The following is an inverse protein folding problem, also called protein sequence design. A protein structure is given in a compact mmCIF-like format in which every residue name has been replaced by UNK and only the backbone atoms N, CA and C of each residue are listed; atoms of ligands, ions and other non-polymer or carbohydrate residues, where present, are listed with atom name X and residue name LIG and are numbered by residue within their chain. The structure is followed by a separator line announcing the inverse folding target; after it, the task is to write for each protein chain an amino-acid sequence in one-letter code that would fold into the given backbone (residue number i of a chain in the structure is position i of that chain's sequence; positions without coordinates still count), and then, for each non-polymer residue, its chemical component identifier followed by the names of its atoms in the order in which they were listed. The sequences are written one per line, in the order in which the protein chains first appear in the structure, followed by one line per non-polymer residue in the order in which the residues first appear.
data_IF_373778578268
#
_entry.id   IF_373778578268
#
_cell.length_a   1.000
_cell.length_b   1.000
_cell.length_c   1.000
_cell.angle_alpha   90.00
_cell.angle_beta   90.00
_cell.angle_gamma   90.00
#
_symmetry.space_group_name_H-M   'P 1'
#
loop_
_entity.id
_entity.type
_entity.pdbx_description
1 polymer ?
#
# COMPACT_ATOMS: atom_id res chain seq x y z
N UNK A 1 -4.01 -13.83 -5.80
CA UNK A 1 -2.64 -13.41 -5.49
C UNK A 1 -2.42 -12.67 -5.22
N UNK A 2 -1.82 -13.34 -3.33
CA UNK A 2 -1.25 -11.75 -2.73
C UNK A 2 -0.55 -10.82 -2.92
N UNK A 3 -0.18 -9.83 -2.65
CA UNK A 3 0.98 -8.90 -2.59
C UNK A 3 2.16 -9.36 -1.76
N UNK A 4 3.63 -9.87 -2.13
CA UNK A 4 4.60 -9.65 -1.52
C UNK A 4 4.92 -7.98 -0.62
N UNK A 5 4.73 -8.56 0.11
CA UNK A 5 4.71 -7.02 1.42
C UNK A 5 6.38 -6.93 1.94
N UNK A 6 7.04 -8.11 1.76
CA UNK A 6 8.14 -8.25 2.31
C UNK A 6 9.23 -7.62 1.65
N UNK A 7 8.72 -7.65 0.20
CA UNK A 7 9.42 -7.39 -1.12
C UNK A 7 9.34 -5.62 -1.92
N UNK A 8 7.96 -5.62 -1.32
CA UNK A 8 7.28 -4.32 -1.07
C UNK A 8 7.45 -2.95 -0.18
N UNK A 9 7.82 -3.63 1.05
CA UNK A 9 8.30 -2.93 1.92
C UNK A 9 9.96 -2.85 2.51
N UNK A 10 10.82 -3.75 1.91
CA UNK A 10 12.42 -3.42 2.26
C UNK A 10 12.56 -1.82 1.87
N UNK A 11 13.35 -1.73 2.86
CA UNK A 11 14.32 -0.65 3.78
C UNK A 11 12.56 0.47 3.95
N UNK A 12 11.56 0.03 4.16
CA UNK A 12 10.67 1.17 4.43
C UNK A 12 10.19 1.57 5.69
N UNK A 13 10.24 2.64 6.51
CA UNK A 13 9.74 2.56 8.14
C UNK A 13 8.75 1.59 8.73
N UNK A 14 7.57 1.90 7.55
CA UNK A 14 6.35 1.59 7.63
C UNK A 14 6.23 -0.13 7.60
N UNK A 15 7.06 -1.29 6.94
CA UNK A 15 7.30 -2.42 7.65
C UNK A 15 7.36 -3.08 8.39
N UNK A 16 8.30 -1.79 9.48
CA UNK A 16 7.98 -2.66 11.16
C UNK A 16 7.03 -2.66 11.57
N UNK A 17 5.47 -2.16 11.16
CA UNK A 17 4.20 -1.87 11.70
C UNK A 17 3.23 -2.75 11.12
N UNK A 18 3.74 -2.95 9.51
CA UNK A 18 2.07 -3.16 8.80
C UNK A 18 1.78 -4.56 9.61
N UNK A 19 2.18 -5.39 10.50
CA UNK A 19 1.84 -6.68 10.87
C UNK A 19 0.63 -6.45 12.16
N UNK A 20 1.11 -5.27 12.48
CA UNK A 20 -0.20 -4.61 13.22
C UNK A 20 -1.52 -4.39 12.82
N UNK A 21 -1.61 -4.11 11.18
CA UNK A 21 -3.07 -3.68 10.76
C UNK A 21 -3.92 -4.96 10.90
N UNK A 22 -3.73 -6.37 10.48
CA UNK A 22 -4.86 -6.94 10.55
C UNK A 22 -5.96 -6.93 11.87
N UNK A 23 -5.11 -6.82 12.91
CA UNK A 23 -5.91 -6.91 14.20
C UNK A 23 -6.39 -5.31 14.22
N UNK A 24 -6.56 -4.73 13.47
CA UNK A 24 -7.51 -3.15 13.84
C UNK A 24 -8.47 -3.02 12.44
N UNK A 25 -8.60 -3.79 11.52
CA UNK A 25 -8.93 -4.13 10.51
C UNK A 25 -10.79 -4.11 10.59
N UNK A 26 -11.02 -3.47 11.83
CA UNK A 26 -12.33 -3.75 11.69
C UNK A 26 -13.01 -2.44 12.14
N UNK A 27 -12.30 -1.41 11.58
CA UNK A 27 -12.55 0.00 12.64
C UNK A 27 -11.94 0.65 11.66
N UNK A 28 -12.55 2.56 11.54
CA UNK A 28 -11.72 3.22 11.08
C UNK A 28 -10.47 3.56 11.58
N UNK A 29 -9.28 3.72 10.84
CA UNK A 29 -7.77 4.11 11.49
C UNK A 29 -7.00 5.05 10.79
N UNK A 30 -6.92 5.73 11.34
CA UNK A 30 -5.71 6.81 11.33
C UNK A 30 -3.91 6.36 11.42
N UNK A 31 -3.74 6.73 9.93
CA UNK A 31 -1.80 6.09 9.75
C UNK A 31 -1.32 7.54 9.77
N UNK A 32 -0.70 7.45 10.84
CA UNK A 32 0.19 9.10 10.95
C UNK A 32 1.51 8.85 10.81
N UNK A 33 1.81 8.90 9.56
CA UNK A 33 3.85 8.90 9.29
C UNK A 33 4.24 10.32 8.72
N UNK A 34 5.97 10.44 9.00
CA UNK A 34 6.70 11.38 7.94
C UNK A 34 6.63 10.88 6.61
N UNK A 35 6.60 12.15 5.91
CA UNK A 35 6.97 11.55 4.46
C UNK A 35 8.43 10.54 3.75
N UNK A 36 8.43 10.10 2.94
CA UNK A 36 9.49 9.14 2.38
C UNK A 36 8.92 8.00 3.77
N UNK A 37 7.93 7.48 4.33
CA UNK A 37 7.93 6.07 4.91
C UNK A 37 7.34 5.28 4.46
N UNK A 38 6.82 5.39 3.41
CA UNK A 38 6.15 3.97 2.50
C UNK A 38 4.78 3.77 2.74
N UNK A 39 3.94 4.52 3.86
CA UNK A 39 2.63 4.44 3.99
C UNK A 39 1.54 3.95 2.87
N UNK A 40 1.69 4.93 1.78
CA UNK A 40 1.21 4.74 0.21
C UNK A 40 1.52 3.67 -0.46
N UNK A 41 2.87 2.99 -0.52
CA UNK A 41 3.29 2.07 -1.18
C UNK A 41 2.69 0.65 -0.52
N UNK A 42 2.69 0.32 0.86
CA UNK A 42 2.66 -0.87 2.03
C UNK A 42 1.21 -0.89 2.59
N UNK A 43 0.74 0.41 2.93
CA UNK A 43 -1.13 -0.01 3.17
C UNK A 43 -1.78 -0.73 2.39
N UNK A 44 -1.94 -0.03 1.26
CA UNK A 44 -2.62 -0.51 0.24
C UNK A 44 -2.79 -2.04 -0.30
N UNK A 45 -1.76 -2.39 -0.34
CA UNK A 45 -1.35 -3.99 -0.58
C UNK A 45 -1.93 -4.57 0.85
N UNK A 46 -1.20 -4.31 1.96
CA UNK A 46 -1.88 -4.95 2.94
C UNK A 46 -3.01 -5.36 3.40
N UNK A 47 -3.50 -4.36 2.87
CA UNK A 47 -5.32 -4.16 2.90
C UNK A 47 -5.97 -5.26 2.26
N UNK A 48 -5.18 -5.17 0.74
CA UNK A 48 -5.91 -6.15 -0.58
C UNK A 48 -5.62 -7.32 -0.11
N UNK A 49 -4.45 -7.27 0.63
CA UNK A 49 -4.18 -8.78 0.71
C UNK A 49 -4.98 -9.10 2.06
N UNK A 50 -5.28 -8.59 3.49
CA UNK A 50 -6.47 -8.63 4.02
C UNK A 50 -8.19 -9.11 3.56
N UNK A 51 -8.19 -8.20 3.09
CA UNK A 51 -9.77 -8.30 3.02
C UNK A 51 -9.80 -9.11 1.21
N UNK A 52 -8.96 -9.65 0.62
CA UNK A 52 -9.21 -10.07 -1.00
C UNK A 52 -9.80 -8.87 -1.32
N UNK A 53 -10.23 -8.21 -1.69
CA UNK A 53 -10.68 -7.08 -2.53
C UNK A 53 -10.25 -6.17 -2.78
N UNK A 54 -11.07 -4.94 -3.72
CA UNK A 54 -10.33 -3.81 -4.18
C UNK A 54 -9.85 -2.88 -3.05
N UNK A 55 -8.95 -2.34 -3.39
CA UNK A 55 -8.66 -1.22 -1.76
C UNK A 55 -8.97 0.21 -3.10
N UNK A 56 -9.19 1.23 -3.07
CA UNK A 56 -9.06 2.46 -3.10
C UNK A 56 -8.47 3.12 -2.42
N UNK A 57 -7.19 3.92 -3.39
CA UNK A 57 -6.40 4.87 -2.53
C UNK A 57 -7.00 6.43 -3.19
N UNK A 58 -7.48 7.35 -2.58
CA UNK A 58 -7.74 8.87 -3.13
C UNK A 58 -6.66 9.59 -2.55
N UNK A 59 -6.45 10.79 -3.31
CA UNK A 59 -5.25 11.73 -3.26
C UNK A 59 -5.82 12.57 -3.61
N UNK A 60 -5.60 14.37 -3.19
CA UNK A 60 -6.18 15.63 -3.72
C UNK A 60 -5.69 15.57 -4.78
N UNK A 61 -4.64 15.75 -5.77
CA UNK A 61 -3.74 15.68 -6.70
C UNK A 61 -3.79 14.29 -7.51
N UNK A 62 -4.10 14.68 -8.92
CA UNK A 62 -3.93 13.26 -9.98
C UNK A 62 -2.71 12.60 -9.86
N UNK A 63 -1.21 13.85 -10.02
CA UNK A 63 -0.55 13.29 -10.04
C UNK A 63 0.00 12.61 -9.08
N UNK A 64 -0.12 12.83 -7.79
CA UNK A 64 0.20 11.85 -6.40
C UNK A 64 -0.86 10.45 -6.76
N UNK A 65 -2.02 10.64 -7.34
CA UNK A 65 -2.26 9.13 -7.43
C UNK A 65 -1.73 8.12 -8.68
N UNK A 66 -1.35 8.84 -9.36
CA UNK A 66 -0.51 8.27 -10.75
C UNK A 66 0.76 7.74 -10.43
N UNK A 67 1.77 8.65 -9.67
CA UNK A 67 2.80 8.12 -9.00
C UNK A 67 2.94 6.98 -8.07
N UNK A 68 2.04 6.93 -7.04
CA UNK A 68 1.58 6.52 -6.65
C UNK A 68 1.79 4.99 -7.48
N UNK A 69 0.60 4.40 -8.11
CA UNK A 69 -0.04 3.59 -8.53
C UNK A 69 1.28 2.92 -9.27
N UNK A 70 2.12 3.94 -9.97
CA UNK A 70 3.31 3.04 -10.96
C UNK A 70 4.64 2.80 -9.64
N UNK A 71 4.74 3.60 -8.49
CA UNK A 71 5.74 3.45 -7.54
C UNK A 71 5.42 1.96 -7.37
N UNK A 72 4.09 1.39 -6.76
CA UNK A 72 3.67 0.59 -6.32
C UNK A 72 3.32 -0.80 -7.43
N UNK A 73 3.14 -0.63 -8.40
CA UNK A 73 3.38 -1.28 -10.16
C UNK A 73 5.20 -1.76 -9.92
N UNK A 74 5.62 -1.02 -9.98
CA UNK A 74 6.97 -1.05 -10.05
C UNK A 74 7.66 -2.25 -8.93
N UNK A 75 7.43 -2.03 -7.38
CA UNK A 75 8.03 -2.65 -6.49
C UNK A 75 7.05 -4.02 -6.71
N UNK A 76 5.88 -4.11 -7.05
CA UNK A 76 5.19 -5.04 -7.39
C UNK A 76 5.91 -6.04 -8.33
N UNK A 77 5.92 -5.41 -9.26
CA UNK A 77 6.93 -6.19 -10.09
C UNK A 77 6.03 -6.54 -11.27
N UNK A 78 4.71 -5.86 -10.95
CA UNK A 78 3.34 -6.37 -12.29
C UNK A 78 3.21 -4.86 -13.08
N UNK A 79 2.69 -5.09 -13.90
CA UNK A 79 2.20 -3.92 -14.94
C UNK A 79 1.51 -3.09 -14.46
N UNK A 80 1.39 -1.85 -14.89
CA UNK A 80 -0.14 -0.75 -14.53
C UNK A 80 -1.25 -1.49 -15.16
N UNK A 81 -2.12 -1.23 -14.56
CA UNK A 81 -3.93 -1.71 -14.91
C UNK A 81 -3.57 -3.25 -14.18
N UNK A 82 -2.30 -4.01 -13.96
CA UNK A 82 -3.15 -5.33 -13.95
C UNK A 82 -3.57 -5.84 -12.32
N UNK A 83 -3.14 -5.71 -11.51
CA UNK A 83 -2.98 -5.38 -9.63
C UNK A 83 -2.93 -4.25 -9.73
N UNK A 84 -2.56 -3.15 -10.01
CA UNK A 84 -2.70 -1.53 -9.48
C UNK A 84 -2.73 -0.48 -10.90
N UNK A 85 -3.67 0.11 -10.50
CA UNK A 85 -4.09 1.19 -11.54
C UNK A 85 -4.57 2.77 -11.08
#
# INVERSE_FOLDING_TARGET
MLFDLDRIGAGLPVARTIDQLPGLLDRTLVVQAPPGTGKTTLVPPALANHTGGKVLVTAPRRVAVRAAARRLAHLDGSRIGERVG
#
